data_IF_107390700924
#
_entry.id   IF_107390700924
#
_cell.length_a   1.000
_cell.length_b   1.000
_cell.length_c   1.000
_cell.angle_alpha   90.00
_cell.angle_beta   90.00
_cell.angle_gamma   90.00
#
_symmetry.space_group_name_H-M   'P 1'
#
loop_
_entity.id
_entity.type
_entity.pdbx_description
1 polymer ?
#
# COMPACT_ATOMS: atom_id res chain seq x y z
N UNK A 1 7.82 22.22 17.73
CA UNK A 1 8.21 21.17 17.56
C UNK A 1 7.68 20.31 16.83
N UNK A 2 7.70 19.58 15.88
CA UNK A 2 6.86 19.05 14.79
C UNK A 2 6.95 17.08 15.90
N UNK A 3 5.73 17.49 15.92
CA UNK A 3 5.59 15.99 16.19
C UNK A 3 6.12 14.86 15.55
N UNK A 4 6.59 13.76 15.50
CA UNK A 4 6.97 12.70 14.24
C UNK A 4 5.90 12.62 13.76
N UNK A 5 5.54 13.71 12.92
CA UNK A 5 4.40 13.45 11.67
C UNK A 5 4.79 11.75 11.07
N UNK A 6 3.33 10.98 11.53
CA UNK A 6 3.86 9.79 10.88
C UNK A 6 3.76 10.10 8.92
N UNK A 7 5.14 9.92 8.42
CA UNK A 7 5.69 10.40 7.38
C UNK A 7 4.45 9.59 5.81
N UNK A 8 4.00 9.74 5.76
CA UNK A 8 2.83 9.04 4.90
C UNK A 8 3.54 8.81 3.76
N UNK A 9 4.34 9.69 2.93
CA UNK A 9 5.03 9.31 1.67
C UNK A 9 6.13 8.39 2.22
N UNK A 10 6.89 9.11 3.17
CA UNK A 10 7.99 7.65 3.83
C UNK A 10 6.86 6.39 3.09
N UNK A 11 6.34 5.98 4.25
CA UNK A 11 5.45 5.10 4.56
C UNK A 11 5.03 4.35 3.07
N UNK A 12 4.55 5.04 2.07
CA UNK A 12 3.98 4.49 0.78
C UNK A 12 5.22 4.08 -0.15
N UNK A 13 6.49 4.71 -0.43
CA UNK A 13 7.24 4.62 -0.77
C UNK A 13 8.22 3.29 -0.07
N UNK A 14 8.27 3.09 1.04
CA UNK A 14 8.44 1.79 1.27
C UNK A 14 7.41 0.27 1.80
N UNK A 15 6.26 0.73 0.98
CA UNK A 15 5.48 -0.15 0.87
C UNK A 15 5.26 -0.48 -0.85
N UNK A 16 5.89 0.52 -1.54
CA UNK A 16 6.24 0.55 -2.93
C UNK A 16 7.49 -0.75 -2.99
N UNK A 17 8.15 -0.53 -2.70
CA UNK A 17 9.43 -0.83 -2.28
C UNK A 17 9.73 -2.50 -2.56
N UNK A 18 8.68 -3.13 -0.92
CA UNK A 18 8.13 -4.55 -1.09
C UNK A 18 7.23 -4.63 -1.62
N UNK A 19 6.10 -4.29 -2.14
CA UNK A 19 5.24 -4.63 -3.11
C UNK A 19 5.99 -6.10 -3.60
N UNK A 20 7.08 -5.78 -4.91
CA UNK A 20 7.54 -6.77 -5.27
C UNK A 20 7.84 -8.37 -4.88
N UNK A 21 8.14 -8.13 -3.64
CA UNK A 21 8.65 -9.32 -2.30
C UNK A 21 7.57 -10.23 -1.88
N UNK A 22 6.41 -9.78 -2.02
CA UNK A 22 5.25 -9.66 -1.04
C UNK A 22 4.57 -11.31 -2.63
N UNK A 23 5.36 -12.52 -1.52
CA UNK A 23 4.92 -13.43 -2.20
C UNK A 23 3.80 -14.37 -1.38
N UNK A 24 3.20 -13.94 -0.68
CA UNK A 24 1.92 -14.36 -0.07
C UNK A 24 0.33 -13.92 -0.14
N UNK A 25 -0.58 -14.21 -0.39
CA UNK A 25 -1.44 -13.71 -0.27
C UNK A 25 -2.50 -12.55 0.76
N UNK A 26 -1.81 -13.07 2.06
CA UNK A 26 -1.92 -12.41 3.86
C UNK A 26 -0.76 -10.97 3.52
N UNK A 27 0.33 -11.13 3.45
CA UNK A 27 1.18 -10.07 2.97
C UNK A 27 0.89 -8.71 2.34
N UNK A 28 -0.30 -9.23 1.11
CA UNK A 28 -1.01 -8.98 0.12
C UNK A 28 -1.85 -7.69 0.54
N UNK A 29 -2.50 -8.90 1.15
CA UNK A 29 -3.97 -8.14 2.33
C UNK A 29 -3.56 -6.79 3.30
N UNK A 30 -2.42 -7.59 4.44
CA UNK A 30 -1.78 -6.35 4.92
C UNK A 30 -1.38 -5.27 4.13
N UNK A 31 -0.67 -5.36 3.39
CA UNK A 31 -0.54 -4.32 2.16
C UNK A 31 -1.28 -3.18 1.88
N UNK A 32 -2.40 -3.54 1.55
CA UNK A 32 -3.61 -3.17 1.25
C UNK A 32 -4.27 -2.50 2.62
N UNK A 33 -4.11 -3.29 3.51
CA UNK A 33 -5.29 -2.30 4.69
C UNK A 33 -4.05 -1.10 4.75
N UNK A 34 -2.78 -1.33 4.74
CA UNK A 34 -1.75 -0.36 5.21
C UNK A 34 -1.90 0.94 4.13
N UNK A 35 -2.05 0.75 3.08
CA UNK A 35 -2.42 1.76 2.09
C UNK A 35 -3.93 2.10 2.22
N UNK A 36 -4.69 1.84 2.78
CA UNK A 36 -5.88 2.24 2.57
C UNK A 36 -5.80 2.82 4.29
N UNK A 37 -5.29 2.88 5.40
CA UNK A 37 -5.01 3.59 6.50
C UNK A 37 -4.47 4.70 6.06
N UNK A 38 -3.06 4.58 5.14
CA UNK A 38 -2.28 5.98 4.54
C UNK A 38 -3.25 6.67 4.07
N UNK A 39 -4.10 6.55 3.45
CA UNK A 39 -4.84 6.95 2.42
C UNK A 39 -5.64 8.36 3.48
N UNK A 40 -6.36 8.17 4.48
CA UNK A 40 -7.02 8.75 5.20
C UNK A 40 -5.97 10.37 5.83
N UNK A 41 -5.15 9.76 5.88
CA UNK A 41 -4.17 11.40 6.13
C UNK A 41 -2.92 11.43 4.79
N UNK A 42 -3.06 11.05 3.65
CA UNK A 42 -2.38 11.30 3.01
C UNK A 42 -2.55 12.09 2.19
N UNK A 43 -1.36 13.52 1.34
CA UNK A 43 -1.47 14.42 0.69
C UNK A 43 -2.25 14.31 -0.54
N UNK A 44 -3.36 15.21 -1.14
CA UNK A 44 -3.56 14.90 -2.40
C UNK A 44 -2.66 14.50 -3.40
N UNK A 45 -1.61 14.67 -3.43
CA UNK A 45 -0.38 14.37 -4.48
C UNK A 45 0.25 13.52 -4.40
N UNK A 46 0.02 12.63 -3.41
CA UNK A 46 0.34 11.23 -3.25
C UNK A 46 -0.79 10.66 -3.59
N UNK A 47 -2.33 10.75 -3.35
CA UNK A 47 -3.20 10.10 -3.51
C UNK A 47 -3.16 9.55 -4.79
N UNK A 48 -2.91 9.81 -6.11
CA UNK A 48 -2.36 9.09 -7.60
C UNK A 48 -1.67 8.25 -6.68
N UNK A 49 -0.59 8.10 -6.35
CA UNK A 49 0.54 7.23 -5.69
C UNK A 49 0.06 5.87 -5.32
N UNK A 50 -0.90 6.18 -4.40
CA UNK A 50 -1.49 4.94 -3.38
C UNK A 50 -2.43 4.61 -4.39
N UNK A 51 -3.26 4.86 -5.14
CA UNK A 51 -4.81 4.61 -5.94
C UNK A 51 -3.38 3.27 -7.09
N UNK A 52 -2.51 3.78 -7.08
CA UNK A 52 -1.71 2.94 -8.24
C UNK A 52 -1.15 1.53 -7.17
N UNK A 53 -0.65 1.64 -6.00
CA UNK A 53 -0.33 1.11 -5.32
C UNK A 53 -1.53 -0.04 -4.85
N UNK A 54 -2.67 0.46 -4.77
CA UNK A 54 -4.44 -0.33 -4.24
C UNK A 54 -4.16 -1.13 -5.57
N UNK A 55 -4.02 -1.01 -6.44
CA UNK A 55 -4.70 -1.34 -8.05
C UNK A 55 -3.00 -2.52 -8.16
N UNK A 56 -2.22 -2.09 -8.14
CA UNK A 56 -1.05 -3.18 -7.88
C UNK A 56 -1.10 -4.43 -7.29
N UNK A 57 -1.12 -4.24 -6.04
CA UNK A 57 -1.57 -5.20 -4.82
C UNK A 57 -3.39 -5.80 -5.03
N UNK A 58 -4.05 -5.55 -5.16
CA UNK A 58 -5.49 -5.96 -5.84
C UNK A 58 -5.02 -6.89 -7.27
N UNK A 59 -4.47 -6.82 -8.31
CA UNK A 59 -4.24 -7.34 -9.05
C UNK A 59 -3.82 -8.66 -8.86
N UNK A 60 -2.69 -8.45 -7.67
CA UNK A 60 -1.40 -9.39 -8.07
C UNK A 60 -2.32 -10.26 -6.69
N UNK A 61 -3.21 -9.87 -5.84
CA UNK A 61 -4.13 -10.91 -4.91
C UNK A 61 -4.97 -11.90 -5.72
N UNK A 62 -5.78 -11.37 -6.92
CA UNK A 62 -6.51 -11.66 -7.93
C UNK A 62 -5.80 -13.09 -8.66
N UNK A 63 -3.99 -12.48 -9.07
CA UNK A 63 -2.92 -13.98 -9.41
C UNK A 63 -3.32 -15.08 -8.43
N UNK A 64 -3.40 -15.01 -7.36
CA UNK A 64 -3.36 -15.91 -6.23
C UNK A 64 -4.46 -17.39 -6.94
N UNK A 65 -3.70 -18.29 -6.66
CA UNK A 65 -4.70 -19.52 -6.60
C UNK A 65 -5.73 -19.79 -5.63
N UNK A 66 -6.94 -19.08 -5.07
CA UNK A 66 -7.64 -19.17 -4.07
C UNK A 66 -8.41 -17.95 -3.36
N UNK A 67 -8.34 -16.96 -4.56
CA UNK A 67 -9.28 -15.59 -3.91
C UNK A 67 -9.80 -15.12 -5.87
N UNK A 68 -10.37 -16.65 -6.11
CA UNK A 68 -11.17 -16.63 -7.21
C UNK A 68 -13.11 -16.90 -7.34
#
# INVERSE_FOLDING_TARGET
MMTPGFDSAAALKALAGRIGSLDEPVEIERALDEVTFLCDTLDPELQLLADGLVDTLRRRLAGFPGHA
#
